data_IF_217231517478
#
_entry.id   IF_217231517478
#
_cell.length_a   1.000
_cell.length_b   1.000
_cell.length_c   1.000
_cell.angle_alpha   90.00
_cell.angle_beta   90.00
_cell.angle_gamma   90.00
#
_symmetry.space_group_name_H-M   'P 1'
#
loop_
_entity.id
_entity.type
_entity.pdbx_description
1 polymer ?
#
# COMPACT_ATOMS: atom_id res chain seq x y z
N UNK A 1 -21.78 -10.66 1.96
CA UNK A 1 -22.75 -9.51 1.75
C UNK A 1 -23.69 -9.36 2.12
N UNK A 2 -23.69 -9.28 3.66
CA UNK A 2 -25.07 -9.04 4.84
C UNK A 2 -25.29 -7.47 4.92
N UNK A 3 -24.23 -6.72 4.85
CA UNK A 3 -24.44 -5.15 4.88
C UNK A 3 -25.55 -4.71 3.60
N UNK A 4 -25.02 -4.99 2.99
CA UNK A 4 -26.01 -4.44 1.83
C UNK A 4 -27.26 -5.22 1.15
N UNK A 5 -27.53 -6.32 2.14
CA UNK A 5 -28.99 -6.97 1.66
C UNK A 5 -30.02 -6.48 3.01
N UNK A 6 -29.05 -5.98 4.04
CA UNK A 6 -29.99 -5.14 5.03
C UNK A 6 -30.20 -3.83 4.82
N UNK A 7 -29.62 -3.18 4.23
CA UNK A 7 -30.03 -1.77 4.19
C UNK A 7 -31.10 -1.54 3.31
N UNK A 8 -31.83 0.07 3.87
CA UNK A 8 -33.12 -0.13 2.89
C UNK A 8 -32.85 1.12 2.28
N UNK A 9 -31.87 1.92 2.17
CA UNK A 9 -31.62 2.91 1.66
C UNK A 9 -31.85 3.06 0.09
N UNK A 10 -31.99 3.82 -0.35
CA UNK A 10 -31.64 3.88 -2.21
C UNK A 10 -30.28 3.68 -2.27
N UNK A 11 -29.15 4.56 -1.52
CA UNK A 11 -27.96 4.57 -1.79
C UNK A 11 -27.60 3.86 -0.51
N UNK A 12 -26.34 3.02 -1.27
CA UNK A 12 -25.41 2.15 -0.26
C UNK A 12 -24.17 3.30 0.08
N UNK A 13 -24.02 3.50 1.83
CA UNK A 13 -22.56 4.16 1.75
C UNK A 13 -21.37 3.17 2.86
N UNK A 14 -20.53 2.88 2.08
CA UNK A 14 -19.50 2.01 3.12
C UNK A 14 -18.69 3.08 3.48
N UNK A 15 -18.50 2.99 5.47
CA UNK A 15 -17.54 3.74 5.68
C UNK A 15 -16.37 2.46 6.16
N UNK A 16 -15.32 2.56 6.32
CA UNK A 16 -14.66 1.96 7.72
C UNK A 16 -15.39 2.21 9.15
N UNK A 17 -14.97 0.90 9.74
CA UNK A 17 -15.28 1.14 11.50
C UNK A 17 -14.84 2.27 12.20
N UNK A 18 -13.34 2.96 11.86
CA UNK A 18 -12.85 3.79 11.80
C UNK A 18 -12.50 4.72 11.21
N UNK A 19 -13.57 5.69 10.81
CA UNK A 19 -13.66 6.96 10.06
C UNK A 19 -13.92 8.02 11.02
N UNK A 20 -14.29 9.66 10.65
CA UNK A 20 -14.61 10.56 10.81
C UNK A 20 -15.30 11.29 9.98
N UNK A 21 -16.36 11.25 9.35
CA UNK A 21 -16.95 12.37 8.53
C UNK A 21 -16.72 13.86 8.75
N UNK A 22 -16.48 14.31 7.67
CA UNK A 22 -16.44 16.11 7.56
C UNK A 22 -17.78 16.32 7.22
N UNK A 23 -17.59 17.99 7.72
CA UNK A 23 -19.14 18.89 7.30
C UNK A 23 -19.40 18.90 5.57
N UNK A 24 -20.72 18.57 5.74
CA UNK A 24 -21.33 18.35 4.44
C UNK A 24 -20.64 17.31 3.55
N UNK A 25 -20.36 16.36 4.16
CA UNK A 25 -19.24 14.98 3.45
C UNK A 25 -20.45 14.33 2.59
N UNK A 26 -21.28 14.22 2.68
CA UNK A 26 -22.38 13.23 2.27
C UNK A 26 -23.60 14.17 1.12
N UNK A 27 -24.10 15.03 0.63
CA UNK A 27 -24.44 15.31 0.10
C UNK A 27 -23.81 15.64 -1.56
N UNK A 28 -22.33 16.12 -1.70
CA UNK A 28 -22.06 16.19 -3.06
C UNK A 28 -21.93 14.71 -3.35
N UNK A 29 -21.77 13.82 -2.03
CA UNK A 29 -21.59 12.29 -2.91
C UNK A 29 -22.70 11.72 -3.57
N UNK A 30 -24.39 12.36 -2.58
CA UNK A 30 -25.99 11.93 -3.26
C UNK A 30 -25.78 12.20 -4.65
N UNK A 31 -25.46 13.66 -4.77
CA UNK A 31 -25.89 14.59 -5.97
C UNK A 31 -24.95 13.99 -7.77
N UNK A 32 -23.92 13.56 -7.20
CA UNK A 32 -23.21 12.66 -8.56
C UNK A 32 -24.10 11.84 -8.50
N UNK A 33 -24.79 10.91 -7.66
CA UNK A 33 -25.20 9.15 -7.62
C UNK A 33 -26.83 9.70 -8.57
N UNK A 34 -27.21 10.41 -8.07
CA UNK A 34 -28.55 11.24 -8.52
C UNK A 34 -28.25 11.59 -9.70
N UNK A 35 -27.47 12.47 -10.24
CA UNK A 35 -27.02 13.05 -11.67
C UNK A 35 -27.02 11.67 -12.62
N UNK A 36 -26.47 10.47 -12.39
CA UNK A 36 -25.87 9.11 -12.52
C UNK A 36 -25.81 7.83 -11.66
N UNK A 37 -26.92 6.96 -12.16
CA UNK A 37 -26.78 6.32 -10.90
C UNK A 37 -25.68 5.06 -11.19
N UNK A 38 -25.28 4.83 -12.45
CA UNK A 38 -24.20 4.05 -12.59
C UNK A 38 -22.77 4.60 -12.22
N UNK A 39 -22.73 5.79 -11.81
CA UNK A 39 -21.53 6.53 -10.83
C UNK A 39 -21.08 5.88 -9.51
N UNK A 40 -19.86 5.41 -9.15
CA UNK A 40 -19.56 5.12 -7.86
C UNK A 40 -18.76 6.35 -7.82
N UNK A 41 -18.72 6.87 -6.44
CA UNK A 41 -18.49 8.14 -5.67
C UNK A 41 -17.70 7.74 -4.72
N UNK A 42 -16.12 8.07 -4.67
CA UNK A 42 -15.50 8.32 -3.23
C UNK A 42 -15.06 9.35 -2.80
N UNK A 43 -15.17 9.76 -1.21
CA UNK A 43 -14.87 10.79 -0.80
C UNK A 43 -13.07 11.05 -0.66
N UNK A 44 -12.61 12.38 -0.76
CA UNK A 44 -11.12 12.20 -0.20
C UNK A 44 -11.17 11.68 0.96
N UNK A 45 -10.13 10.70 1.15
CA UNK A 45 -9.43 9.93 2.50
C UNK A 45 -8.77 11.14 2.93
N UNK A 46 -9.05 11.94 4.47
CA UNK A 46 -8.21 12.03 5.25
C UNK A 46 -7.39 11.47 6.19
N UNK A 47 -6.36 11.78 6.49
CA UNK A 47 -5.80 11.33 8.12
C UNK A 47 -5.60 11.18 8.87
N UNK A 48 -6.54 10.37 9.76
CA UNK A 48 -6.60 10.47 11.27
C UNK A 48 -4.91 9.61 11.55
N UNK A 49 -4.28 10.45 12.62
CA UNK A 49 -2.93 10.03 13.15
C UNK A 49 -3.38 8.79 14.20
N UNK A 50 -3.02 7.85 14.31
CA UNK A 50 -3.39 6.54 14.52
C UNK A 50 -2.43 7.06 16.51
N UNK A 51 -1.46 7.51 16.25
CA UNK A 51 -0.86 7.89 17.76
C UNK A 51 -1.79 9.03 18.39
N UNK A 52 -2.41 10.58 17.84
CA UNK A 52 -2.24 11.58 18.07
C UNK A 52 -3.96 11.89 18.20
N UNK A 53 -4.66 11.38 17.28
CA UNK A 53 -6.00 11.31 16.71
C UNK A 53 -6.04 12.44 15.71
N UNK A 54 -5.20 13.52 15.80
CA UNK A 54 -5.34 14.50 14.71
C UNK A 54 -5.86 14.49 13.73
N UNK A 55 -6.55 14.67 13.12
CA UNK A 55 -6.90 15.08 11.60
C UNK A 55 -6.37 15.79 10.64
N UNK A 56 -5.79 15.44 10.00
CA UNK A 56 -4.77 16.11 9.08
C UNK A 56 -5.14 16.00 7.29
N UNK A 57 -5.31 17.51 6.48
CA UNK A 57 -6.34 17.09 5.39
C UNK A 57 -5.49 16.46 3.93
N UNK A 58 -5.64 15.34 3.32
CA UNK A 58 -4.75 14.83 2.18
C UNK A 58 -4.99 15.97 0.31
N UNK A 59 -3.68 15.46 0.03
CA UNK A 59 -3.59 15.98 -1.10
C UNK A 59 -4.54 15.19 -1.62
N UNK A 60 -4.96 16.10 -2.90
CA UNK A 60 -5.85 15.38 -4.41
C UNK A 60 -5.18 13.77 -4.82
N UNK A 61 -5.53 13.08 -4.76
CA UNK A 61 -5.10 11.43 -5.48
C UNK A 61 -5.90 11.21 -5.75
N UNK A 62 -5.64 9.57 -6.86
CA UNK A 62 -6.50 8.88 -8.04
C UNK A 62 -5.70 7.84 -7.26
N UNK A 63 -6.97 6.87 -7.07
CA UNK A 63 -6.64 5.64 -6.91
C UNK A 63 -5.77 4.57 -8.60
N UNK A 64 -4.52 4.40 -8.61
CA UNK A 64 -3.84 3.19 -9.36
C UNK A 64 -3.27 2.14 -8.69
N UNK A 65 -3.03 1.16 -9.48
CA UNK A 65 -2.23 -0.18 -9.33
C UNK A 65 -1.18 -0.32 -10.03
N UNK A 66 -0.34 -1.50 -9.08
CA UNK A 66 1.04 -2.04 -9.86
C UNK A 66 0.21 -3.79 -10.11
N UNK A 67 1.08 -3.92 -11.37
CA UNK A 67 0.74 -5.13 -12.17
C UNK A 67 0.88 -6.80 -11.36
N UNK A 68 1.12 -6.08 -10.15
CA UNK A 68 0.85 -7.59 -8.69
C UNK A 68 -0.10 -7.35 -7.89
N UNK A 69 -1.32 -6.71 -8.98
CA UNK A 69 -2.52 -6.49 -8.17
C UNK A 69 -2.45 -5.66 -7.07
N UNK A 70 -1.27 -4.56 -6.64
CA UNK A 70 -1.72 -4.10 -5.52
C UNK A 70 -2.25 -2.82 -5.84
N UNK A 71 -3.30 -2.07 -5.62
CA UNK A 71 -3.88 -0.45 -5.18
C UNK A 71 -2.29 0.12 -4.35
N UNK A 72 -2.65 1.76 -4.79
CA UNK A 72 -1.42 2.70 -4.93
C UNK A 72 -2.05 4.21 -5.06
N UNK A 73 -1.95 5.20 -4.36
CA UNK A 73 -2.30 5.74 -4.42
C UNK A 73 -1.93 6.98 -5.52
N UNK A 74 -2.03 8.26 -6.40
CA UNK A 74 -1.45 8.46 -7.51
C UNK A 74 -1.69 9.71 -7.53
N UNK A 75 -1.06 10.53 -7.81
CA UNK A 75 -1.21 12.09 -7.68
C UNK A 75 -2.55 12.22 -9.11
N UNK A 76 -2.96 13.22 -8.98
CA UNK A 76 -3.78 13.79 -10.34
C UNK A 76 -3.01 14.11 -11.15
N UNK A 77 -3.40 13.67 -12.58
CA UNK A 77 -2.47 14.42 -13.60
C UNK A 77 -2.74 15.90 -13.52
N UNK A 78 -1.53 16.76 -13.32
CA UNK A 78 -1.43 18.23 -13.42
C UNK A 78 -2.21 18.67 -14.26
N UNK A 79 -2.49 18.89 -15.89
CA UNK A 79 -3.15 18.65 -16.84
C UNK A 79 -4.51 18.82 -16.79
N UNK A 80 -4.90 18.32 -15.59
CA UNK A 80 -6.37 17.80 -14.73
C UNK A 80 -6.68 18.91 -14.10
N UNK A 81 -5.59 19.69 -13.51
CA UNK A 81 -5.70 20.29 -12.41
C UNK A 81 -4.64 22.11 -12.46
N UNK A 82 -5.73 22.68 -13.58
CA UNK A 82 -4.95 23.64 -14.03
C UNK A 82 -5.66 25.45 -13.77
N UNK A 83 -7.21 25.00 -13.94
CA UNK A 83 -7.99 26.38 -13.64
C UNK A 83 -8.24 25.80 -11.52
N UNK A 84 -8.88 26.95 -10.65
CA UNK A 84 -9.28 26.89 -9.68
C UNK A 84 -10.21 25.89 -9.19
N UNK A 85 -11.62 25.82 -10.65
CA UNK A 85 -12.48 25.17 -10.20
C UNK A 85 -11.72 23.47 -10.67
N UNK A 86 -10.91 23.16 -11.16
CA UNK A 86 -10.71 21.75 -11.93
C UNK A 86 -10.31 21.09 -10.51
N UNK A 87 -10.36 22.18 -8.97
CA UNK A 87 -9.35 21.30 -7.75
C UNK A 87 -11.05 20.59 -6.89
N UNK A 88 -12.30 21.31 -7.61
CA UNK A 88 -13.52 21.10 -6.86
C UNK A 88 -14.72 20.12 -7.65
N UNK A 89 -13.84 19.91 -8.92
CA UNK A 89 -14.72 19.04 -9.48
C UNK A 89 -14.51 17.24 -9.73
N UNK A 90 -15.16 16.61 -9.40
CA UNK A 90 -15.10 14.88 -9.29
C UNK A 90 -13.87 14.76 -10.60
N UNK A 91 -13.07 13.75 -10.03
CA UNK A 91 -11.92 13.25 -10.73
C UNK A 91 -12.22 12.07 -10.89
N UNK A 92 -11.94 11.47 -12.23
CA UNK A 92 -12.16 10.36 -12.26
C UNK A 92 -10.69 9.71 -11.71
N UNK A 93 -11.28 8.00 -11.65
CA UNK A 93 -10.67 7.21 -10.71
C UNK A 93 -10.21 5.99 -11.32
N UNK A 94 -9.22 5.37 -11.77
CA UNK A 94 -8.88 4.29 -12.10
C UNK A 94 -9.25 3.25 -11.46
N UNK A 95 -8.92 3.44 -10.19
CA UNK A 95 -9.35 2.45 -8.72
C UNK A 95 -9.59 2.94 -7.59
N UNK A 96 -10.07 2.79 -7.04
CA UNK A 96 -10.48 3.05 -5.25
C UNK A 96 -9.62 2.16 -4.13
N UNK A 97 -9.83 2.48 -3.25
CA UNK A 97 -9.15 1.80 -1.93
C UNK A 97 -10.34 1.01 -1.66
N UNK A 98 -11.26 1.13 -1.86
CA UNK A 98 -12.28 0.02 -1.60
C UNK A 98 -13.25 0.12 -0.06
N UNK A 99 -12.26 0.73 1.18
CA UNK A 99 -13.23 0.94 2.26
C UNK A 99 -14.09 2.00 2.24
N UNK A 100 -14.35 3.17 1.85
CA UNK A 100 -15.09 4.43 1.88
C UNK A 100 -15.75 4.53 0.20
N UNK A 101 -16.98 4.67 -0.16
CA UNK A 101 -17.39 4.96 -1.24
C UNK A 101 -19.18 4.64 -0.90
N UNK A 102 -19.66 5.50 -2.05
CA UNK A 102 -20.81 5.38 -2.16
C UNK A 102 -21.78 5.36 -3.57
N UNK A 103 -22.50 4.19 -3.91
CA UNK A 103 -23.60 4.12 -4.71
C UNK A 103 -24.87 3.53 -4.48
N UNK A 104 -25.36 3.70 -5.77
CA UNK A 104 -26.74 3.14 -6.00
C UNK A 104 -27.10 2.18 -5.69
N UNK A 105 -27.75 1.04 -4.81
CA UNK A 105 -28.04 0.18 -4.31
C UNK A 105 -28.41 -1.01 -5.33
N UNK A 106 -29.95 -0.35 -6.67
CA UNK A 106 -29.75 -1.53 -7.67
C UNK A 106 -28.74 -1.05 -8.28
N UNK A 107 -27.73 -0.38 -8.71
CA UNK A 107 -26.25 -0.73 -9.36
C UNK A 107 -26.09 -1.64 -8.68
N UNK A 108 -25.42 -1.41 -7.54
CA UNK A 108 -24.56 -2.45 -6.70
C UNK A 108 -25.17 -4.01 -7.00
N UNK A 109 -26.35 -4.13 -7.02
CA UNK A 109 -27.07 -5.23 -7.38
C UNK A 109 -27.13 -5.76 -8.47
N UNK A 110 -26.97 -4.72 -9.96
CA UNK A 110 -27.41 -5.14 -10.99
C UNK A 110 -25.70 -5.57 -11.63
N UNK A 111 -24.90 -5.24 -11.29
CA UNK A 111 -23.44 -5.40 -11.74
C UNK A 111 -23.03 -6.48 -10.87
N UNK A 112 -23.55 -7.09 -10.08
CA UNK A 112 -23.60 -8.38 -9.16
C UNK A 112 -22.75 -8.35 -8.04
N UNK A 113 -22.93 -7.32 -6.98
CA UNK A 113 -22.02 -7.03 -5.89
C UNK A 113 -20.71 -7.59 -5.85
N UNK A 114 -20.61 -7.56 -4.56
CA UNK A 114 -18.72 -8.63 -4.65
C UNK A 114 -18.73 -10.00 -5.03
N UNK A 115 -17.44 -10.76 -5.19
CA UNK A 115 -17.48 -11.41 -5.48
C UNK A 115 -17.03 -12.45 -4.32
N UNK A 116 -18.24 -13.39 -4.28
CA UNK A 116 -18.71 -14.40 -2.92
C UNK A 116 -17.82 -15.54 -3.04
N UNK A 117 -17.27 -15.57 -3.72
CA UNK A 117 -15.53 -16.24 -3.97
C UNK A 117 -14.23 -16.18 -3.52
N UNK A 118 -14.04 -14.84 -3.01
CA UNK A 118 -12.66 -13.92 -2.48
C UNK A 118 -12.96 -13.87 -0.85
N UNK A 119 -11.82 -14.47 -0.05
CA UNK A 119 -11.65 -14.49 0.77
C UNK A 119 -10.80 -13.40 1.74
N UNK A 120 -12.12 -12.82 2.92
CA UNK A 120 -11.24 -11.83 4.22
C UNK A 120 -11.19 -10.74 3.22
N UNK A 121 -9.98 -10.64 2.44
CA UNK A 121 -9.15 -9.86 2.59
C UNK A 121 -8.25 -9.51 1.13
N UNK A 122 -8.75 -8.52 0.53
CA UNK A 122 -7.34 -8.45 -0.86
C UNK A 122 -8.32 -8.54 -1.86
N UNK A 123 -7.74 -7.15 -3.03
CA UNK A 123 -8.25 -7.18 -4.42
C UNK A 123 -9.70 -7.53 -4.83
N UNK A 124 -10.27 -7.11 -3.27
CA UNK A 124 -11.98 -6.96 -3.86
C UNK A 124 -12.10 -5.68 -4.51
N UNK A 125 -11.23 -4.46 -3.89
CA UNK A 125 -11.32 -2.84 -4.23
C UNK A 125 -10.67 -2.87 -6.06
N UNK A 126 -10.03 -3.70 -6.54
CA UNK A 126 -9.57 -3.78 -7.92
C UNK A 126 -10.80 -4.44 -8.66
N UNK A 127 -11.48 -5.53 -7.93
CA UNK A 127 -12.23 -6.28 -9.03
C UNK A 127 -13.28 -5.22 -9.32
N UNK A 128 -14.00 -4.62 -8.34
CA UNK A 128 -14.67 -4.04 -8.63
C UNK A 128 -14.74 -2.55 -9.46
N UNK A 129 -13.60 -1.80 -8.74
CA UNK A 129 -13.54 -0.78 -9.88
C UNK A 129 -13.17 -1.34 -11.34
N UNK A 130 -12.32 -2.16 -11.57
CA UNK A 130 -12.66 -3.17 -12.78
C UNK A 130 -13.76 -2.86 -13.82
N UNK A 131 -15.17 -4.05 -13.18
CA UNK A 131 -16.35 -4.20 -13.35
C UNK A 131 -16.93 -2.64 -13.78
N UNK A 132 -16.47 -1.97 -12.62
CA UNK A 132 -17.56 -0.29 -12.69
C UNK A 132 -17.36 -0.19 -14.22
N UNK A 133 -15.66 0.60 -14.42
CA UNK A 133 -15.56 1.10 -16.31
C UNK A 133 -16.15 0.10 -16.84
N UNK A 134 -15.73 -1.03 -17.00
CA UNK A 134 -15.57 -2.40 -17.80
C UNK A 134 -17.26 -2.84 -18.51
N UNK A 135 -18.08 -2.45 -17.68
CA UNK A 135 -19.20 -2.44 -17.67
C UNK A 135 -20.36 -1.50 -17.20
N UNK A 136 -19.74 -0.54 -17.90
CA UNK A 136 -20.37 1.00 -18.24
C UNK A 136 -21.00 2.15 -17.28
N UNK A 137 -20.66 2.12 -15.97
CA UNK A 137 -19.82 2.44 -14.88
C UNK A 137 -18.74 3.72 -14.87
N UNK A 138 -18.83 4.56 -14.28
CA UNK A 138 -17.78 6.01 -13.34
C UNK A 138 -17.39 5.67 -12.43
N UNK A 139 -16.29 5.77 -12.04
CA UNK A 139 -15.60 5.67 -10.90
C UNK A 139 -15.09 7.04 -10.48
N UNK A 140 -15.64 7.66 -9.15
CA UNK A 140 -15.09 9.60 -9.62
C UNK A 140 -14.94 9.68 -7.74
N UNK A 141 -13.97 10.28 -7.67
CA UNK A 141 -13.37 10.92 -5.99
C UNK A 141 -13.91 12.62 -5.99
N UNK A 142 -15.10 12.78 -5.09
CA UNK A 142 -15.47 14.04 -4.91
C UNK A 142 -14.60 15.00 -4.49
N UNK A 143 -14.07 16.24 -4.12
CA UNK A 143 -13.13 16.85 -4.13
C UNK A 143 -13.75 17.48 -2.25
N UNK A 144 -14.93 17.70 -2.53
CA UNK A 144 -15.93 18.25 -2.15
C UNK A 144 -16.42 17.64 -0.96
N UNK A 145 -16.05 16.40 -0.68
CA UNK A 145 -16.78 15.37 -0.02
C UNK A 145 -15.41 14.97 0.94
N UNK A 146 -15.35 14.70 2.29
CA UNK A 146 -13.96 14.59 2.62
C UNK A 146 -14.49 13.64 4.06
N UNK A 147 -13.58 12.72 4.31
CA UNK A 147 -13.63 11.89 5.28
C UNK A 147 -12.32 11.62 6.11
N UNK A 148 -12.23 11.35 6.79
CA UNK A 148 -11.10 11.01 7.66
C UNK A 148 -10.94 9.27 8.15
N UNK A 149 -9.83 8.86 7.72
CA UNK A 149 -9.62 7.44 7.84
C UNK A 149 -8.51 7.08 8.90
N UNK A 150 -8.82 6.68 10.21
CA UNK A 150 -7.26 6.08 11.01
C UNK A 150 -6.43 5.23 10.43
N UNK A 151 -5.74 5.77 9.38
CA UNK A 151 -4.38 4.39 8.94
C UNK A 151 -3.86 4.32 10.29
N UNK A 152 -3.87 2.69 10.20
CA UNK A 152 -3.76 1.77 11.53
C UNK A 152 -1.86 1.38 11.11
N UNK A 153 -1.13 1.70 11.42
CA UNK A 153 0.78 0.81 11.28
C UNK A 153 0.29 -0.50 11.54
N UNK A 154 -0.40 -1.18 11.74
CA UNK A 154 -0.38 -2.52 11.76
C UNK A 154 -1.88 -3.05 11.70
N UNK A 155 -2.12 -3.80 10.94
CA UNK A 155 -3.57 -5.12 11.16
C UNK A 155 -4.12 -5.70 12.19
N UNK A 156 -4.62 -5.23 13.16
CA UNK A 156 -4.88 -6.05 14.30
C UNK A 156 -5.83 -7.17 14.48
N UNK A 157 -6.34 -7.72 13.52
CA UNK A 157 -6.58 -9.33 13.06
C UNK A 157 -4.97 -10.04 13.22
N UNK A 158 -5.52 -10.93 13.79
CA UNK A 158 -4.73 -12.68 13.55
C UNK A 158 -4.74 -13.15 12.33
N UNK A 159 -3.75 -13.19 11.85
CA UNK A 159 -3.76 -14.59 10.94
C UNK A 159 -4.29 -15.98 11.33
N UNK A 160 -5.79 -15.93 11.52
CA UNK A 160 -6.47 -17.11 11.76
C UNK A 160 -7.09 -17.40 10.48
N UNK A 161 -6.73 -17.14 9.15
CA UNK A 161 -7.09 -17.21 7.59
C UNK A 161 -6.02 -18.27 7.08
N UNK A 162 -6.79 -19.26 6.74
CA UNK A 162 -6.10 -20.16 5.95
C UNK A 162 -5.52 -19.61 4.66
N UNK A 163 -3.94 -19.35 4.84
CA UNK A 163 -3.12 -19.18 4.15
C UNK A 163 -3.18 -18.02 2.83
N UNK A 164 -2.72 -18.00 2.02
CA UNK A 164 -2.52 -16.14 1.48
C UNK A 164 -3.71 -15.43 0.95
N UNK A 165 -4.58 -15.22 1.17
CA UNK A 165 -6.00 -14.66 0.82
C UNK A 165 -5.95 -13.61 -0.41
N UNK A 166 -4.90 -12.89 -0.16
CA UNK A 166 -4.53 -11.49 -0.88
C UNK A 166 -4.00 -12.09 -2.40
N UNK A 167 -3.41 -13.03 -2.75
CA UNK A 167 -2.96 -13.73 -3.67
C UNK A 167 -4.03 -14.48 -4.26
N UNK A 168 -4.71 -15.06 -3.58
CA UNK A 168 -5.83 -16.15 -3.88
C UNK A 168 -6.91 -14.92 -4.74
N UNK A 169 -7.31 -14.13 -3.94
CA UNK A 169 -8.34 -13.24 -4.87
C UNK A 169 -7.69 -12.69 -5.81
N UNK A 170 -6.41 -12.29 -5.84
CA UNK A 170 -5.78 -11.11 -6.90
C UNK A 170 -5.96 -12.58 -8.16
N UNK A 171 -5.53 -13.87 -8.14
CA UNK A 171 -5.65 -14.57 -9.26
C UNK A 171 -6.87 -14.84 -9.53
N UNK A 172 -7.81 -14.48 -8.81
CA UNK A 172 -9.45 -14.47 -9.42
C UNK A 172 -9.80 -12.85 -10.19
N UNK A 173 -9.03 -12.00 -9.42
CA UNK A 173 -9.56 -10.94 -10.55
C UNK A 173 -8.52 -10.96 -11.83
N UNK A 174 -7.69 -11.53 -11.48
CA UNK A 174 -6.59 -11.46 -12.87
C UNK A 174 -7.12 -12.35 -13.72
N UNK A 175 -7.88 -13.76 -14.00
CA UNK A 175 -8.65 -14.17 -14.63
C UNK A 175 -10.06 -14.02 -14.83
N UNK A 176 -10.66 -13.43 -14.35
CA UNK A 176 -11.98 -12.52 -14.75
C UNK A 176 -11.69 -11.86 -15.46
N UNK A 177 -10.80 -10.76 -15.50
CA UNK A 177 -10.62 -9.27 -15.59
C UNK A 177 -9.65 -8.71 -16.43
N UNK A 178 -8.48 -9.27 -16.12
CA UNK A 178 -7.57 -9.18 -17.44
C UNK A 178 -7.25 -9.27 -18.22
N UNK A 179 -8.01 -10.17 -18.79
CA UNK A 179 -8.01 -10.97 -20.13
C UNK A 179 -6.07 -11.07 -20.44
N UNK A 180 -6.08 -11.05 -21.69
CA UNK A 180 -4.11 -11.15 -22.19
C UNK A 180 -3.45 -10.76 -21.01
N UNK A 181 -3.89 -9.94 -20.61
CA UNK A 181 -3.13 -8.88 -19.74
C UNK A 181 -2.39 -9.74 -18.42
N UNK A 182 -3.07 -10.87 -18.07
CA UNK A 182 -2.97 -11.90 -17.09
C UNK A 182 -1.58 -12.18 -16.71
N UNK A 183 -1.35 -12.37 -18.57
CA UNK A 183 0.49 -12.42 -18.41
C UNK A 183 1.44 -11.91 -17.74
N UNK A 184 1.30 -10.64 -17.40
CA UNK A 184 2.12 -9.55 -16.72
C UNK A 184 1.77 -10.07 -15.11
N UNK A 185 0.85 -10.02 -14.74
CA UNK A 185 0.53 -10.40 -13.09
C UNK A 185 1.50 -11.57 -12.59
N UNK A 186 0.95 -12.94 -13.58
CA UNK A 186 2.03 -14.48 -13.33
C UNK A 186 3.70 -13.82 -13.84
N UNK A 187 3.57 -13.14 -14.39
CA UNK A 187 5.40 -12.88 -14.15
C UNK A 187 5.76 -12.39 -13.33
N UNK A 188 5.30 -11.47 -12.55
CA UNK A 188 6.07 -10.74 -11.35
C UNK A 188 5.09 -11.63 -10.53
N UNK A 189 4.27 -12.26 -10.19
CA UNK A 189 3.83 -13.16 -9.38
C UNK A 189 4.27 -14.67 -9.66
N UNK A 190 5.15 -15.24 -9.71
CA UNK A 190 5.65 -16.58 -11.04
C UNK A 190 5.39 -17.68 -10.07
N UNK A 191 4.89 -17.74 -8.57
CA UNK A 191 4.68 -18.37 -7.81
C UNK A 191 3.63 -19.05 -7.33
N UNK A 192 2.81 -18.20 -8.21
CA UNK A 192 0.93 -18.56 -8.49
C UNK A 192 0.31 -19.30 -9.31
N UNK A 193 1.91 -19.12 -10.26
CA UNK A 193 1.20 -20.05 -11.74
C UNK A 193 0.88 -21.31 -10.96
N UNK A 194 -0.34 -22.24 -12.04
CA UNK A 194 -1.18 -23.27 -11.56
C UNK A 194 -1.13 -23.50 -10.21
N UNK A 195 -1.48 -22.19 -9.32
CA UNK A 195 -1.70 -22.60 -8.21
C UNK A 195 -3.71 -22.73 -8.32
N UNK A 196 -4.69 -23.23 -7.74
CA UNK A 196 -5.70 -23.05 -7.52
C UNK A 196 -6.23 -21.65 -7.22
N UNK A 197 -7.35 -21.02 -7.99
CA UNK A 197 -8.59 -19.88 -7.58
C UNK A 197 -9.67 -19.80 -7.50
N UNK A 198 -9.92 -21.22 -7.34
CA UNK A 198 -11.62 -21.43 -7.35
C UNK A 198 -12.05 -21.44 -8.83
N UNK A 199 -13.64 -21.62 -8.74
CA UNK A 199 -14.45 -21.41 -9.47
C UNK A 199 -14.57 -19.79 -9.99
N UNK A 200 -14.46 -19.29 -11.12
CA UNK A 200 -14.85 -18.05 -11.54
C UNK A 200 -16.01 -17.96 -12.33
N UNK A 201 -16.29 -19.32 -13.09
CA UNK A 201 -17.54 -19.39 -13.94
C UNK A 201 -19.14 -18.26 -13.67
N UNK A 202 -19.36 -18.11 -12.64
CA UNK A 202 -20.01 -17.20 -12.56
C UNK A 202 -19.67 -15.59 -12.25
N UNK A 203 -18.56 -15.33 -12.40
CA UNK A 203 -18.19 -13.84 -12.48
C UNK A 203 -18.22 -14.17 -14.17
N UNK A 204 -17.46 -14.86 -14.78
CA UNK A 204 -17.18 -14.84 -16.17
C UNK A 204 -18.89 -14.64 -17.39
N UNK A 205 -20.08 -15.61 -16.29
CA UNK A 205 -20.80 -15.17 -17.00
C UNK A 205 -21.70 -13.85 -16.81
N UNK A 206 -21.11 -13.12 -15.46
CA UNK A 206 -21.84 -11.57 -15.48
C UNK A 206 -20.90 -10.67 -16.48
N UNK A 207 -19.65 -11.02 -16.79
CA UNK A 207 -19.27 -10.13 -17.51
C UNK A 207 -19.43 -10.45 -18.45
N UNK A 208 -20.00 -11.40 -18.96
CA UNK A 208 -20.45 -11.60 -20.43
C UNK A 208 -22.11 -11.02 -20.52
N UNK A 209 -22.81 -11.37 -19.58
CA UNK A 209 -23.99 -10.68 -19.28
C UNK A 209 -24.22 -9.40 -19.64
N UNK A 210 -23.28 -8.63 -19.05
CA UNK A 210 -23.33 -7.36 -18.71
C UNK A 210 -22.55 -6.47 -20.36
N UNK A 211 -22.38 -6.90 -20.92
CA UNK A 211 -21.59 -7.09 -22.15
C UNK A 211 -20.19 -6.07 -22.20
N UNK A 212 -19.33 -6.43 -21.02
CA UNK A 212 -18.40 -5.90 -20.45
C UNK A 212 -16.67 -5.69 -20.98
N UNK A 213 -16.47 -4.32 -21.23
CA UNK A 213 -15.19 -3.78 -22.46
C UNK A 213 -14.17 -5.15 -21.73
N UNK A 214 -13.53 -4.86 -22.99
CA UNK A 214 -12.21 -5.42 -22.65
C UNK A 214 -11.27 -5.01 -21.86
N UNK A 215 -10.48 -5.65 -21.22
CA UNK A 215 -8.98 -5.13 -20.23
C UNK A 215 -8.14 -4.33 -21.18
N UNK A 216 -8.10 -4.15 -22.76
CA UNK A 216 -7.04 -3.52 -23.49
C UNK A 216 -7.97 -1.91 -23.67
N UNK A 217 -9.04 -2.12 -23.76
CA UNK A 217 -10.06 -0.82 -23.85
C UNK A 217 -9.99 -0.16 -22.40
N UNK A 218 -9.99 -0.48 -21.11
CA UNK A 218 -9.94 -0.63 -19.75
C UNK A 218 -8.46 0.66 -19.79
N UNK A 219 -7.30 -0.12 -20.03
CA UNK A 219 -5.69 0.51 -20.33
C UNK A 219 -6.09 2.00 -20.96
N UNK A 220 -6.46 1.64 -22.50
CA UNK A 220 -6.82 2.78 -23.69
C UNK A 220 -7.08 4.25 -22.88
N UNK A 221 -8.65 3.84 -21.99
CA UNK A 221 -9.44 4.66 -22.30
C UNK A 221 -10.07 5.27 -20.24
N UNK A 222 -9.35 4.40 -19.66
CA UNK A 222 -9.80 5.11 -18.29
C UNK A 222 -8.22 4.69 -17.41
N UNK A 223 -7.44 3.66 -17.96
CA UNK A 223 -6.10 4.06 -17.09
C UNK A 223 -4.41 4.02 -18.43
N UNK A 224 -4.38 5.26 -19.52
CA UNK A 224 -3.64 4.91 -20.29
C UNK A 224 -2.36 5.36 -19.54
N UNK A 225 -1.95 5.89 -18.57
CA UNK A 225 -0.73 6.04 -17.74
C UNK A 225 -0.44 4.34 -16.85
N UNK A 226 -0.96 3.81 -17.29
CA UNK A 226 -0.34 2.35 -16.89
C UNK A 226 0.34 1.60 -17.68
N UNK A 227 1.98 1.76 -16.96
CA UNK A 227 2.85 1.62 -18.39
C UNK A 227 2.88 -0.18 -17.98
N UNK A 228 3.25 -0.67 -19.10
CA UNK A 228 3.27 -2.20 -19.31
C UNK A 228 4.93 -2.43 -18.81
N UNK A 229 4.56 -4.20 -18.55
CA UNK A 229 6.32 -4.07 -17.65
C UNK A 229 7.78 -3.91 -18.49
N UNK A 230 7.04 -4.33 -19.58
CA UNK A 230 7.80 -4.17 -20.93
C UNK A 230 8.51 -2.97 -21.17
N UNK A 231 7.77 -2.10 -21.01
CA UNK A 231 7.88 -0.38 -21.06
C UNK A 231 8.20 0.35 -19.80
N UNK A 232 8.90 -0.28 -18.64
CA UNK A 232 9.38 -0.53 -17.70
C UNK A 232 8.28 -0.46 -16.38
N UNK A 233 6.91 -1.03 -16.75
CA UNK A 233 6.07 -1.07 -15.73
C UNK A 233 5.81 -2.03 -14.87
N UNK A 234 7.36 -3.08 -14.84
CA UNK A 234 8.05 -4.00 -13.98
C UNK A 234 7.60 -4.23 -12.26
N UNK A 235 6.61 -4.31 -11.92
CA UNK A 235 6.43 -4.37 -10.37
C UNK A 235 6.98 -4.11 -9.70
N UNK A 236 7.24 -2.44 -9.25
CA UNK A 236 7.30 -2.08 -8.55
C UNK A 236 5.99 -0.25 -9.09
N UNK A 237 5.57 0.03 -7.57
CA UNK A 237 4.31 1.37 -8.09
C UNK A 237 4.91 2.54 -8.55
N UNK A 238 5.07 2.46 -9.94
CA UNK A 238 5.36 3.88 -10.61
C UNK A 238 4.37 4.91 -11.09
N UNK A 239 4.12 5.65 -10.08
CA UNK A 239 3.55 6.99 -10.37
C UNK A 239 4.54 7.91 -9.06
N UNK A 240 5.45 7.07 -8.81
CA UNK A 240 6.27 7.77 -7.40
C UNK A 240 7.23 7.64 -7.90
N UNK A 241 7.87 7.11 -9.19
CA UNK A 241 9.49 6.88 -8.97
C UNK A 241 10.05 7.74 -10.66
N UNK A 242 9.15 8.61 -11.48
CA UNK A 242 10.08 9.68 -12.25
C UNK A 242 9.52 10.30 -12.50
N UNK A 243 8.86 11.27 -10.96
CA UNK A 243 9.61 12.74 -10.87
C UNK A 243 10.55 12.86 -10.01
N UNK A 244 11.75 12.83 -10.10
CA UNK A 244 13.05 12.80 -9.27
C UNK A 244 13.50 11.29 -9.08
N UNK A 245 14.00 10.41 -10.18
CA UNK A 245 15.37 9.45 -10.18
C UNK A 245 16.08 10.80 -9.62
N UNK A 246 16.01 11.56 -8.37
CA UNK A 246 17.41 11.37 -7.50
C UNK A 246 18.01 10.15 -7.00
N UNK A 247 18.80 9.40 -7.32
CA UNK A 247 19.28 8.27 -6.12
C UNK A 247 18.98 8.71 -5.16
N UNK A 248 18.25 7.72 -4.76
CA UNK A 248 17.77 7.88 -2.99
C UNK A 248 18.97 8.77 -2.21
N UNK A 249 18.86 9.86 -1.92
CA UNK A 249 20.21 10.48 -1.28
C UNK A 249 20.31 10.06 0.18
N UNK A 250 21.56 9.46 0.00
CA UNK A 250 22.14 8.63 0.94
C UNK A 250 22.47 9.44 2.57
N UNK A 251 22.04 9.81 3.24
CA UNK A 251 21.80 10.59 4.42
C UNK A 251 23.02 10.08 4.95
N UNK A 252 23.45 8.86 5.26
CA UNK A 252 24.57 7.93 6.07
C UNK A 252 25.08 6.87 5.53
N UNK A 253 26.07 6.84 5.37
CA UNK A 253 26.84 5.33 5.01
C UNK A 253 27.85 4.92 5.57
N UNK A 254 27.50 3.40 6.12
CA UNK A 254 29.05 2.31 5.78
C UNK A 254 28.61 1.76 7.21
N UNK A 255 29.66 1.17 7.98
CA UNK A 255 29.55 0.13 9.24
C UNK A 255 28.60 1.48 10.32
N UNK A 256 27.54 0.32 10.76
CA UNK A 256 27.27 0.85 12.09
C UNK A 256 27.58 0.41 13.29
N UNK A 257 28.20 1.14 13.98
CA UNK A 257 29.14 0.88 15.39
C UNK A 257 28.02 1.10 16.07
N UNK A 258 28.34 -0.06 17.30
CA UNK A 258 27.33 0.62 18.70
C UNK A 258 28.52 1.17 19.55
N UNK A 259 28.65 2.41 20.34
CA UNK A 259 29.46 2.72 21.23
C UNK A 259 29.19 1.97 22.53
N UNK A 260 28.60 1.34 22.92
CA UNK A 260 28.66 0.54 24.11
C UNK A 260 29.21 -0.70 24.09
N UNK A 261 29.19 -1.28 23.14
CA UNK A 261 29.65 -2.21 22.94
C UNK A 261 30.87 -2.37 21.46
N UNK A 262 31.38 -1.58 21.24
CA UNK A 262 32.45 -1.02 19.93
C UNK A 262 32.52 -2.49 18.54
N UNK A 263 31.35 -2.54 18.57
CA UNK A 263 30.96 -3.65 17.33
C UNK A 263 29.76 -3.54 16.53
N UNK A 264 29.88 -3.72 15.26
CA UNK A 264 29.02 -3.64 14.38
C UNK A 264 27.76 -4.33 13.77
N UNK A 265 26.67 -3.33 13.72
CA UNK A 265 25.55 -4.18 12.97
C UNK A 265 26.20 -4.95 11.92
N UNK A 266 25.75 -6.27 11.88
CA UNK A 266 25.97 -7.21 10.83
C UNK A 266 25.06 -8.03 10.79
N UNK A 267 24.88 -9.20 9.79
CA UNK A 267 24.52 -10.51 9.55
C UNK A 267 24.81 -11.68 9.42
N UNK A 268 24.43 -13.06 10.18
CA UNK A 268 25.12 -14.02 10.15
C UNK A 268 25.54 -14.48 9.20
N UNK A 269 24.87 -14.48 7.74
CA UNK A 269 25.44 -15.11 6.40
C UNK A 269 25.65 -13.52 5.73
N UNK A 270 25.34 -14.14 4.31
CA UNK A 270 25.85 -12.93 3.65
C UNK A 270 24.72 -11.73 3.31
N UNK A 271 25.00 -10.60 2.81
CA UNK A 271 24.49 -9.48 3.54
C UNK A 271 23.26 -9.82 1.91
N UNK A 272 23.51 -10.61 1.67
CA UNK A 272 21.93 -10.57 0.26
C UNK A 272 21.23 -11.64 0.66
N UNK A 273 21.29 -12.01 1.97
CA UNK A 273 20.37 -12.96 2.81
C UNK A 273 19.14 -12.72 3.59
N UNK A 274 17.90 -13.23 3.09
CA UNK A 274 16.81 -12.17 3.24
C UNK A 274 16.22 -13.29 4.25
N UNK A 275 15.69 -12.32 5.70
CA UNK A 275 14.77 -12.77 7.00
C UNK A 275 16.15 -13.27 7.88
N UNK A 276 17.42 -12.53 7.72
CA UNK A 276 18.22 -12.96 8.81
C UNK A 276 17.71 -12.14 9.84
N UNK A 277 18.18 -12.77 11.00
CA UNK A 277 18.51 -11.83 11.71
C UNK A 277 19.33 -11.00 12.23
N UNK A 278 19.73 -9.60 12.43
CA UNK A 278 20.62 -9.21 12.49
C UNK A 278 21.55 -9.58 13.96
N UNK A 279 22.99 -9.38 13.63
CA UNK A 279 23.80 -9.63 15.17
C UNK A 279 24.86 -8.28 15.17
N UNK A 280 25.65 -8.46 16.16
CA UNK A 280 27.08 -8.14 16.56
C UNK A 280 28.06 -8.23 16.27
N UNK A 281 29.15 -8.05 15.49
CA UNK A 281 30.20 -8.43 15.00
C UNK A 281 31.35 -8.10 15.37
N UNK A 282 32.77 -8.01 15.28
CA UNK A 282 33.92 -7.28 15.08
C UNK A 282 33.65 -6.69 13.83
N UNK A 283 33.99 -5.07 13.79
CA UNK A 283 33.70 -4.13 12.32
C UNK A 283 34.71 -4.77 11.26
N UNK A 284 36.09 -5.04 11.37
CA UNK A 284 37.00 -5.51 10.87
C UNK A 284 36.12 -6.89 9.87
N UNK A 285 35.46 -8.10 10.32
CA UNK A 285 35.11 -9.02 9.99
C UNK A 285 33.39 -9.25 9.37
N UNK A 286 33.11 -8.12 9.16
CA UNK A 286 31.43 -7.91 8.77
C UNK A 286 30.90 -8.26 7.51
N UNK A 287 29.91 -9.25 7.40
CA UNK A 287 29.65 -9.81 6.46
C UNK A 287 28.91 -8.41 5.74
N UNK A 288 28.41 -7.88 6.26
CA UNK A 288 27.60 -6.40 5.45
C UNK A 288 28.73 -5.94 4.96
N UNK A 289 28.53 -5.72 3.70
CA UNK A 289 29.39 -4.49 3.09
C UNK A 289 29.33 -3.05 3.50
N UNK A 290 28.33 -2.58 3.65
CA UNK A 290 27.33 -0.99 4.56
C UNK A 290 26.21 -1.37 4.75
N UNK A 291 26.15 -0.59 5.54
CA UNK A 291 24.54 -0.54 5.87
C UNK A 291 24.42 1.31 5.30
N UNK A 292 22.86 1.64 4.82
CA UNK A 292 22.98 3.21 4.54
C UNK A 292 21.56 3.17 4.65
N UNK A 293 21.22 5.07 5.09
CA UNK A 293 19.93 5.30 5.42
C UNK A 293 19.87 6.25 4.23
N UNK A 294 18.88 6.53 3.71
CA UNK A 294 18.30 7.39 2.82
C UNK A 294 17.33 8.26 3.60
N UNK A 295 17.14 9.36 2.61
CA UNK A 295 15.93 10.33 3.13
C UNK A 295 14.64 10.08 3.20
N UNK A 296 14.36 8.41 2.75
CA UNK A 296 12.79 7.60 2.75
C UNK A 296 13.07 7.15 4.51
N UNK A 297 14.39 7.22 5.38
CA UNK A 297 14.15 7.07 6.41
C UNK A 297 14.21 5.06 6.35
N UNK A 298 14.80 4.64 5.32
CA UNK A 298 15.37 2.84 5.35
C UNK A 298 16.41 2.86 5.86
N UNK A 299 16.70 1.73 6.55
CA UNK A 299 18.22 1.29 6.39
C UNK A 299 18.50 0.54 5.81
N UNK A 300 19.38 0.37 5.33
CA UNK A 300 19.50 -0.51 3.89
C UNK A 300 20.85 -1.38 3.92
N UNK A 301 20.87 -2.67 3.91
CA UNK A 301 22.42 -2.89 3.13
C UNK A 301 22.57 -3.49 2.23
N UNK A 302 21.58 -3.18 1.48
CA UNK A 302 21.45 -3.75 -0.61
C UNK A 302 20.32 -2.75 -0.71
N UNK A 303 20.46 -2.79 -2.09
CA UNK A 303 20.07 -2.14 -2.98
C UNK A 303 18.42 -2.34 -2.75
N UNK A 304 18.09 -3.93 -2.57
CA UNK A 304 16.63 -4.22 -2.15
C UNK A 304 16.43 -4.83 -0.77
N UNK A 305 17.28 -4.76 0.40
CA UNK A 305 17.26 -4.89 1.31
C UNK A 305 17.30 -4.46 2.63
N UNK A 306 16.33 -3.66 3.83
CA UNK A 306 16.10 -3.21 4.15
C UNK A 306 16.21 -3.56 5.68
N UNK A 307 16.54 -2.97 7.07
CA UNK A 307 16.08 -3.79 8.13
C UNK A 307 15.21 -3.15 8.49
N UNK A 308 14.16 -4.53 9.23
CA UNK A 308 13.10 -4.66 9.15
C UNK A 308 12.77 -4.44 10.62
N UNK A 309 11.93 -4.37 11.54
CA UNK A 309 10.89 -4.30 13.07
C UNK A 309 9.79 -5.60 13.00
N UNK A 310 10.20 -6.78 13.27
CA UNK A 310 8.93 -7.94 13.31
C UNK A 310 8.39 -7.67 14.41
N UNK A 311 6.97 -8.14 14.23
CA UNK A 311 6.40 -8.31 15.49
C UNK A 311 6.64 -8.54 16.69
N UNK A 312 7.46 -9.41 16.87
CA UNK A 312 8.59 -9.88 18.17
C UNK A 312 9.54 -9.07 18.74
N UNK A 313 9.36 -7.65 18.12
CA UNK A 313 10.18 -6.92 18.50
C UNK A 313 11.86 -6.95 17.82
N UNK A 314 11.99 -7.74 17.20
CA UNK A 314 13.38 -8.54 16.35
C UNK A 314 13.50 -7.72 14.80
N UNK A 315 14.91 -7.24 15.04
CA UNK A 315 15.26 -6.33 13.68
C UNK A 315 15.71 -7.70 12.95
N UNK A 316 15.10 -7.53 11.33
CA UNK A 316 15.50 -8.40 10.76
C UNK A 316 15.78 -8.14 9.24
N UNK A 317 16.71 -8.39 8.66
CA UNK A 317 16.68 -8.37 7.03
C UNK A 317 15.71 -8.61 6.37
N UNK A 318 14.86 -7.63 5.99
CA UNK A 318 13.80 -7.89 4.97
C UNK A 318 13.78 -7.37 3.57
N UNK A 319 12.80 -7.50 2.33
CA UNK A 319 12.73 -6.81 1.05
C UNK A 319 12.58 -5.86 1.61
N UNK A 320 13.17 -4.09 0.90
CA UNK A 320 12.65 -3.41 1.15
C UNK A 320 10.97 -2.75 0.12
N UNK A 321 9.66 -2.47 1.15
CA UNK A 321 8.65 -2.26 0.52
C UNK A 321 8.19 -1.20 0.37
N UNK A 322 9.28 0.00 0.82
CA UNK A 322 9.07 1.53 0.54
C UNK A 322 7.88 2.01 0.88
N UNK A 323 6.98 1.39 1.53
CA UNK A 323 5.94 2.02 2.83
C UNK A 323 6.15 2.79 3.99
N UNK A 324 7.19 2.97 3.90
CA UNK A 324 7.47 3.88 5.66
C UNK A 324 6.91 2.57 6.62
N UNK A 325 6.72 2.22 8.03
CA UNK A 325 6.19 1.85 9.04
C UNK A 325 7.28 1.08 9.46
N UNK A 326 6.95 -0.70 9.07
CA UNK A 326 8.23 -1.11 9.95
C UNK A 326 9.49 -1.47 9.64
N UNK A 327 9.78 -0.65 8.47
CA UNK A 327 11.48 -0.61 7.55
C UNK A 327 11.68 1.77 7.72
N UNK A 328 10.60 1.95 9.00
CA UNK A 328 10.80 3.36 8.63
C UNK A 328 12.03 3.38 10.75
N UNK A 329 13.21 4.42 10.03
CA UNK A 329 14.25 4.58 11.10
C UNK A 329 14.82 5.74 10.96
N UNK A 330 14.50 6.33 11.99
CA UNK A 330 14.83 7.85 12.30
C UNK A 330 16.62 7.88 12.98
N UNK A 331 17.73 8.62 12.71
CA UNK A 331 18.59 8.70 12.89
C UNK A 331 18.64 10.59 14.00
N UNK A 332 19.35 10.03 15.40
CA UNK A 332 19.27 11.45 15.69
C UNK A 332 20.54 11.75 15.69
N UNK A 333 21.25 13.10 14.78
CA UNK A 333 22.43 13.06 15.29
C UNK A 333 22.97 13.70 16.36
N UNK A 334 21.85 14.40 17.50
CA UNK A 334 22.42 14.41 18.27
C UNK A 334 23.09 13.49 19.84
N UNK A 335 22.27 12.62 19.53
CA UNK A 335 21.60 11.98 20.60
C UNK A 335 22.31 10.06 20.05
N UNK A 336 22.65 10.37 18.76
CA UNK A 336 23.22 8.80 18.19
C UNK A 336 22.13 7.99 18.37
N UNK A 337 21.05 8.26 18.45
CA UNK A 337 20.40 6.63 18.74
C UNK A 337 19.48 6.18 17.14
N UNK A 338 19.16 5.32 17.03
CA UNK A 338 18.12 4.43 15.69
C UNK A 338 17.04 4.33 16.34
N UNK A 339 16.17 5.32 16.15
CA UNK A 339 14.62 5.01 16.67
C UNK A 339 13.78 4.26 15.79
N UNK A 340 13.08 3.21 15.56
CA UNK A 340 11.94 2.84 14.99
C UNK A 340 10.81 3.30 15.17
N UNK A 341 10.43 4.40 13.86
CA UNK A 341 9.37 4.74 14.28
C UNK A 341 7.61 3.87 14.22
N UNK A 342 7.82 2.80 13.86
CA UNK A 342 6.38 2.03 13.84
C UNK A 342 6.18 1.50 15.68
N UNK A 343 7.43 1.05 16.13
CA UNK A 343 7.44 0.74 17.62
C UNK A 343 7.54 1.65 18.85
N UNK A 344 7.88 3.05 18.37
CA UNK A 344 8.48 3.79 19.54
C UNK A 344 9.52 3.18 20.34
N UNK A 345 10.64 2.62 19.68
CA UNK A 345 11.70 1.99 20.35
C UNK A 345 12.82 2.29 19.59
N UNK A 346 13.88 2.46 20.52
CA UNK A 346 15.32 2.41 20.03
C UNK A 346 16.04 1.33 19.98
N UNK A 347 17.00 0.77 18.49
CA UNK A 347 17.62 -0.02 18.58
C UNK A 347 18.70 -0.02 19.75
N UNK A 348 18.58 -1.25 20.60
CA UNK A 348 19.73 -1.68 21.54
C UNK A 348 20.54 -2.82 21.71
N UNK A 349 22.24 -2.59 21.54
CA UNK A 349 22.91 -3.79 21.63
C UNK A 349 22.75 -4.16 22.94
N UNK A 350 22.91 -5.47 23.03
CA UNK A 350 23.23 -6.55 24.36
C UNK A 350 24.42 -7.20 24.60
N UNK A 351 24.66 -7.60 25.80
CA UNK A 351 26.13 -7.80 26.13
C UNK A 351 26.35 -9.46 25.48
N UNK A 352 25.19 -10.11 25.00
CA UNK A 352 25.46 -11.24 23.57
C UNK A 352 25.97 -10.87 22.48
N UNK A 353 26.31 -10.03 22.38
CA UNK A 353 26.48 -9.32 20.86
C UNK A 353 25.19 -9.85 19.68
N UNK A 354 23.60 -9.18 20.75
CA UNK A 354 22.74 -9.47 19.48
C UNK A 354 22.11 -8.22 19.78
N UNK A 355 20.73 -8.02 18.84
CA UNK A 355 20.43 -6.21 19.30
C UNK A 355 18.82 -6.94 19.20
N UNK A 356 18.35 -5.91 20.42
CA UNK A 356 16.71 -5.80 20.51
C UNK A 356 16.74 -4.49 20.29
N UNK A 357 14.97 -3.92 20.53
CA UNK A 357 14.21 -2.98 20.59
C UNK A 357 13.91 -2.72 21.86
N UNK A 358 14.34 -1.16 22.62
CA UNK A 358 14.28 -1.81 23.87
C UNK A 358 13.73 0.43 24.18
N UNK A 359 13.22 0.50 24.94
CA UNK A 359 12.79 2.18 25.36
C UNK A 359 13.98 3.22 25.10
N UNK A 360 13.81 4.12 24.66
CA UNK A 360 14.82 4.96 24.31
C UNK A 360 15.24 5.73 25.36
N UNK A 361 16.88 5.10 25.60
CA UNK A 361 17.40 6.33 26.93
C UNK A 361 18.84 6.63 26.40
N UNK A 362 19.57 7.35 26.91
CA UNK A 362 20.73 8.07 26.84
C UNK A 362 21.92 6.69 26.57
N UNK A 363 21.63 5.80 27.16
CA UNK A 363 22.49 4.29 27.26
C UNK A 363 23.94 4.14 26.42
N UNK A 364 25.25 4.21 26.47
CA UNK A 364 26.11 3.59 25.24
C UNK A 364 25.61 2.76 24.42
N UNK A 365 24.77 1.98 24.90
CA UNK A 365 23.88 0.32 24.06
C UNK A 365 23.22 1.08 22.99
N UNK A 366 22.44 2.17 22.85
CA UNK A 366 21.79 2.45 21.97
C UNK A 366 22.26 3.45 21.12
N UNK A 367 23.53 3.90 21.34
CA UNK A 367 24.29 4.85 20.57
C UNK A 367 24.93 4.37 19.46
N UNK A 368 24.75 4.39 18.06
CA UNK A 368 24.89 4.26 16.71
C UNK A 368 25.53 5.10 16.23
N UNK A 369 26.55 4.97 15.27
CA UNK A 369 27.84 5.83 14.46
C UNK A 369 27.57 5.06 12.87
N UNK A 370 27.87 5.71 12.47
CA UNK A 370 28.30 5.54 11.12
C UNK A 370 29.31 5.70 10.46
N UNK A 371 30.38 4.77 10.19
CA UNK A 371 31.45 5.19 9.63
C UNK A 371 32.46 5.65 8.37
N UNK A 372 31.22 6.21 7.92
CA UNK A 372 31.30 7.20 6.78
C UNK A 372 30.69 8.30 6.73
N UNK A 373 30.66 8.93 5.91
CA UNK A 373 29.58 10.09 5.98
C UNK A 373 29.18 10.74 4.88
#
# INVERSE_FOLDING_TARGET
>A
MIGAKRATGDVLVFLDSHCEVNKEWLPPLLERIKENPTTVVCPVIDIISSDTFEYQSSPLVRGGFNWGLHFSWEPVPKHLLIQPEDFVQPIRSPTMAGGLFAMDRNYFDQIGQYDAGMNIWGGENLEISFRIWMCGGTLEIIPCSRVGHLFRKWRPYGSDSQGDTMSYNSMRVAEVWLDGYKKYFYQIKKDLKGRPFGNVSSRLALRKRLNCKSFKWYVENVYPELRLPQEGGGGAGTMWQQLVQKSPVIMRKGNLVNEGSSLCLDTPGRASEKKATVLLRNCHETNAKFWSLNQDHELKIDSLLCLEVTRNQVPKVMKCHGQGETQEWRYNKKTLQLYHTASGLCMTSTRTSSVKMDICDDHPSQKWQFTYD
#
